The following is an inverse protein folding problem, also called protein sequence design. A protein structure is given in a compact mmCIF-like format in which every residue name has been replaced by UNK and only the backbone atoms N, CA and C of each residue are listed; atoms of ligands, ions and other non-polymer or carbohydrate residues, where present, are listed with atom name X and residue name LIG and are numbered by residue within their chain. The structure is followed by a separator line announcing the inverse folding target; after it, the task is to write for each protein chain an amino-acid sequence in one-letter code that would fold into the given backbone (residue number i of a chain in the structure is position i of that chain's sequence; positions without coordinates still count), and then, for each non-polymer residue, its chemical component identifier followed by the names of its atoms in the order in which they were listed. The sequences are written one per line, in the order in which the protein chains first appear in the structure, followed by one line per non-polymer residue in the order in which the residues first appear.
data_IF_303916128254
#
_entry.id   IF_303916128254
#
_cell.length_a   1.000
_cell.length_b   1.000
_cell.length_c   1.000
_cell.angle_alpha   90.00
_cell.angle_beta   90.00
_cell.angle_gamma   90.00
#
_symmetry.space_group_name_H-M   'P 1'
#
loop_
_entity.id
_entity.type
_entity.pdbx_description
1 polymer ?
#
# COMPACT_ATOMS: atom_id res chain seq x y z
N UNK A 1 -5.82 47.12 -1.11
CA UNK A 1 -6.53 45.93 -0.68
C UNK A 1 -5.88 44.83 -0.58
N UNK A 2 -4.81 43.78 0.09
CA UNK A 2 -4.53 42.90 0.66
C UNK A 2 -4.55 42.11 -0.85
N UNK A 3 -3.69 41.23 -1.29
CA UNK A 3 -2.81 40.18 -0.78
C UNK A 3 -3.27 38.95 -1.31
N UNK A 4 -2.65 37.75 -1.50
CA UNK A 4 -2.75 36.51 -1.74
C UNK A 4 -2.10 35.46 -3.20
N UNK A 5 -0.90 35.78 -3.37
CA UNK A 5 -0.18 33.90 -3.06
C UNK A 5 -0.24 33.46 -4.43
N UNK A 6 0.35 33.74 -5.31
CA UNK A 6 1.01 32.35 -5.95
C UNK A 6 0.87 31.13 -5.32
N UNK A 7 -0.02 30.46 -6.25
CA UNK A 7 -0.34 28.85 -6.56
C UNK A 7 1.03 28.42 -7.72
N UNK A 8 1.74 28.12 -7.01
CA UNK A 8 3.06 27.66 -7.96
C UNK A 8 3.16 26.09 -7.94
N UNK A 9 2.26 25.70 -8.99
CA UNK A 9 2.31 24.05 -8.92
C UNK A 9 3.48 23.89 -9.60
N UNK A 10 4.35 23.63 -9.12
CA UNK A 10 5.92 23.10 -9.28
C UNK A 10 5.77 22.01 -9.65
N UNK A 11 5.48 21.91 -11.19
CA UNK A 11 5.38 21.21 -12.08
C UNK A 11 7.21 20.10 -12.18
N UNK A 12 7.23 19.09 -11.93
CA UNK A 12 8.33 17.79 -11.94
C UNK A 12 9.34 18.37 -13.27
N UNK A 13 9.99 18.76 -13.13
CA UNK A 13 11.44 19.22 -13.91
C UNK A 13 12.46 18.93 -13.62
N UNK A 14 12.66 17.54 -13.50
CA UNK A 14 13.95 17.14 -14.32
C UNK A 14 14.37 15.45 -14.15
N UNK A 15 14.74 14.76 -15.17
CA UNK A 15 14.99 14.05 -15.14
C UNK A 15 16.87 13.51 -15.05
N UNK A 16 17.21 12.78 -13.64
CA UNK A 16 18.25 12.66 -13.26
C UNK A 16 18.19 12.20 -11.96
N UNK A 17 17.92 10.99 -11.25
CA UNK A 17 18.30 10.60 -10.00
C UNK A 17 17.86 9.32 -9.88
N UNK A 18 18.14 8.72 -10.57
CA UNK A 18 18.94 7.28 -10.40
C UNK A 18 19.74 7.10 -9.87
N UNK A 19 19.76 6.68 -8.81
CA UNK A 19 20.79 6.33 -7.77
C UNK A 19 21.30 7.18 -6.45
N UNK A 20 19.49 7.62 -5.74
CA UNK A 20 19.88 7.72 -4.13
C UNK A 20 18.83 6.95 -4.20
N UNK A 21 18.82 5.89 -3.57
CA UNK A 21 18.00 4.94 -3.04
C UNK A 21 17.62 5.59 -1.73
N UNK A 22 17.24 6.49 -1.46
CA UNK A 22 16.80 6.87 -0.03
C UNK A 22 15.88 6.58 0.63
N UNK A 23 15.76 5.65 1.53
CA UNK A 23 14.81 5.28 1.99
C UNK A 23 13.39 5.65 1.93
N UNK A 24 12.73 5.01 1.18
CA UNK A 24 10.90 5.65 0.92
C UNK A 24 10.25 4.39 1.69
N UNK A 25 9.60 5.36 2.81
CA UNK A 25 8.45 4.24 3.15
C UNK A 25 7.10 4.47 2.97
N UNK A 26 6.70 3.19 2.18
CA UNK A 26 5.31 3.20 1.98
C UNK A 26 3.98 2.98 2.21
N UNK A 27 3.53 4.07 2.53
CA UNK A 27 1.85 3.82 3.05
C UNK A 27 1.09 3.54 2.20
N UNK A 28 0.36 2.16 2.98
CA UNK A 28 -1.00 1.67 2.29
C UNK A 28 -1.59 1.27 3.00
N UNK A 29 -3.01 0.94 2.79
CA UNK A 29 -3.89 -0.33 3.24
C UNK A 29 -4.28 -1.95 2.83
N UNK A 30 -3.56 -2.38 3.25
CA UNK A 30 -3.38 -4.18 2.80
C UNK A 30 -4.19 -4.54 2.43
N UNK A 31 -4.62 -4.93 1.22
CA UNK A 31 -5.11 -5.84 0.51
C UNK A 31 -5.65 -7.38 1.09
N UNK A 32 -6.99 -7.65 0.98
CA UNK A 32 -7.33 -8.74 1.35
C UNK A 32 -6.64 -9.95 0.87
N UNK A 33 -6.24 -11.12 1.68
CA UNK A 33 -5.11 -12.22 0.82
C UNK A 33 -6.24 -13.50 0.18
N UNK A 34 -5.72 -13.16 -0.86
CA UNK A 34 -6.99 -14.20 -1.98
C UNK A 34 -7.55 -15.20 -1.40
N UNK A 35 -6.76 -16.22 -0.75
CA UNK A 35 -7.22 -17.39 0.25
C UNK A 35 -8.02 -17.23 1.48
N UNK A 36 -8.26 -16.14 1.73
CA UNK A 36 -8.82 -16.22 2.66
C UNK A 36 -9.74 -15.00 3.04
N UNK A 37 -11.17 -15.26 3.19
CA UNK A 37 -12.40 -14.24 3.42
C UNK A 37 -12.47 -12.87 3.86
N UNK A 38 -12.10 -13.04 5.36
CA UNK A 38 -11.20 -12.43 6.42
C UNK A 38 -11.02 -11.16 6.03
N UNK A 39 -11.91 -10.12 6.69
CA UNK A 39 -11.86 -8.48 5.86
C UNK A 39 -10.82 -7.46 7.19
N UNK A 40 -10.60 -8.45 8.79
CA UNK A 40 -9.97 -6.99 9.74
C UNK A 40 -9.09 -6.32 9.39
N UNK A 41 -7.88 -7.50 8.46
CA UNK A 41 -6.48 -6.64 8.72
C UNK A 41 -6.81 -5.51 7.51
N UNK A 42 -7.37 -5.69 6.84
CA UNK A 42 -7.70 -4.44 5.52
C UNK A 42 -8.16 -3.29 6.30
N UNK A 43 -8.80 -3.18 7.67
CA UNK A 43 -8.86 -1.53 7.78
C UNK A 43 -8.00 -0.85 8.31
N UNK A 44 -7.02 -0.90 8.97
CA UNK A 44 -5.84 -0.11 9.20
C UNK A 44 -4.66 0.17 7.79
N UNK A 45 -4.36 1.36 8.22
CA UNK A 45 -3.22 1.76 7.43
C UNK A 45 -1.62 1.16 8.25
N UNK A 46 -1.29 0.93 6.98
CA UNK A 46 0.56 0.55 7.12
C UNK A 46 1.54 1.11 6.49
N UNK A 47 2.32 1.27 7.42
CA UNK A 47 3.81 2.58 7.16
C UNK A 47 4.67 1.47 6.58
N UNK A 48 5.63 0.80 5.83
CA UNK A 48 6.49 0.18 5.60
C UNK A 48 7.44 0.82 5.02
N UNK A 49 9.07 0.72 5.30
CA UNK A 49 10.05 0.92 4.57
C UNK A 49 10.51 -0.13 3.26
N UNK A 50 10.43 0.57 2.30
CA UNK A 50 11.15 0.09 0.95
C UNK A 50 12.68 -0.29 1.45
N UNK A 51 13.46 -1.87 1.46
CA UNK A 51 14.32 -2.52 1.74
C UNK A 51 15.39 -1.85 1.15
N UNK A 52 16.46 -1.36 2.09
CA UNK A 52 17.67 -1.06 1.23
C UNK A 52 18.64 -1.70 0.85
N UNK A 53 18.30 -2.61 1.19
CA UNK A 53 19.84 -3.76 0.78
C UNK A 53 19.00 -5.39 0.31
N UNK A 54 19.30 -5.90 -0.85
CA UNK A 54 18.99 -7.57 -0.55
C UNK A 54 19.55 -7.78 0.61
N UNK A 55 18.31 -9.43 0.29
CA UNK A 55 18.89 -10.41 1.28
C UNK A 55 19.40 -11.25 0.67
N UNK A 56 20.69 -11.58 1.81
CA UNK A 56 21.67 -12.62 1.40
C UNK A 56 21.46 -13.78 1.53
N UNK A 57 22.14 -14.83 1.38
CA UNK A 57 22.07 -16.39 1.80
C UNK A 57 23.24 -16.58 2.16
N UNK A 58 23.37 -16.97 4.12
CA UNK A 58 24.52 -17.01 4.62
C UNK A 58 25.31 -18.67 3.91
N UNK A 59 26.65 -18.45 3.64
CA UNK A 59 27.51 -19.71 2.75
C UNK A 59 27.41 -21.21 3.60
N UNK A 60 27.22 -21.00 5.02
CA UNK A 60 27.52 -21.92 5.75
C UNK A 60 26.33 -23.35 5.95
N UNK A 61 25.45 -22.11 6.88
CA UNK A 61 24.06 -23.33 6.94
C UNK A 61 22.70 -22.68 5.62
N UNK A 62 22.94 -21.88 5.23
CA UNK A 62 21.84 -21.51 4.08
C UNK A 62 20.69 -20.21 4.21
N UNK A 63 20.89 -20.01 5.47
CA UNK A 63 19.94 -18.91 5.75
C UNK A 63 19.73 -17.59 5.49
N UNK A 64 18.57 -16.61 5.27
CA UNK A 64 18.41 -15.38 4.82
C UNK A 64 19.11 -14.24 6.00
N UNK A 65 20.23 -13.81 5.19
CA UNK A 65 20.60 -12.55 6.49
C UNK A 65 20.26 -11.76 5.74
N UNK A 66 19.75 -10.59 6.49
CA UNK A 66 19.93 -8.91 6.08
C UNK A 66 20.43 -7.97 6.88
N UNK A 67 20.90 -7.15 6.39
CA UNK A 67 21.91 -6.26 7.54
C UNK A 67 21.06 -5.08 7.41
N UNK A 68 19.50 -5.08 6.93
CA UNK A 68 18.63 -3.83 6.96
C UNK A 68 17.66 -3.97 8.25
N UNK A 69 17.97 -3.10 9.13
CA UNK A 69 16.82 -3.75 10.50
C UNK A 69 15.22 -2.79 9.83
N UNK A 70 15.12 -1.79 9.13
CA UNK A 70 13.85 -0.66 8.89
C UNK A 70 13.07 -1.74 7.73
N UNK A 71 13.92 -3.17 6.93
CA UNK A 71 12.98 -3.81 6.75
C UNK A 71 11.97 -4.31 7.52
N UNK A 72 12.24 -4.76 8.46
CA UNK A 72 11.71 -5.50 9.31
C UNK A 72 10.21 -4.85 10.33
N UNK A 73 10.64 -3.14 10.23
CA UNK A 73 9.52 -2.68 10.56
C UNK A 73 8.28 -2.31 10.08
N UNK A 74 7.24 -2.71 10.63
CA UNK A 74 5.96 -2.11 10.60
C UNK A 74 4.88 -2.20 11.22
N UNK A 75 4.42 -0.40 10.59
CA UNK A 75 3.96 0.78 11.63
C UNK A 75 2.30 0.48 10.93
N UNK A 76 1.12 -0.14 12.02
CA UNK A 76 -0.17 0.27 11.97
C UNK A 76 -0.74 1.38 12.48
N UNK A 77 -1.69 2.30 11.57
CA UNK A 77 -2.37 3.47 11.93
C UNK A 77 -3.82 3.32 12.06
N UNK A 78 -5.19 3.89 12.20
CA UNK A 78 -6.02 4.10 11.90
C UNK A 78 -6.05 4.86 10.63
N UNK A 79 -6.17 6.01 10.45
CA UNK A 79 -5.76 6.92 9.79
C UNK A 79 -4.70 6.94 8.86
N UNK A 80 -5.17 7.52 7.40
CA UNK A 80 -4.16 7.81 6.54
C UNK A 80 -3.23 9.20 7.18
N UNK A 81 -3.98 9.89 7.70
CA UNK A 81 -3.52 11.00 8.06
C UNK A 81 -2.72 11.14 9.29
N UNK A 82 -2.75 10.18 10.09
CA UNK A 82 -1.44 9.91 11.19
C UNK A 82 -0.56 9.11 10.80
N UNK A 83 -1.00 8.19 9.80
CA UNK A 83 0.85 7.61 9.09
C UNK A 83 1.38 8.50 8.71
N UNK A 84 1.10 9.95 7.59
CA UNK A 84 1.78 11.03 7.38
C UNK A 84 2.19 11.74 7.99
N UNK A 85 1.61 12.24 9.06
CA UNK A 85 1.92 12.87 10.25
C UNK A 85 3.38 12.32 10.76
N UNK A 86 3.23 11.40 11.14
CA UNK A 86 4.39 10.16 11.34
C UNK A 86 5.36 10.29 10.69
N UNK A 87 5.74 10.38 8.92
CA UNK A 87 6.23 10.06 8.13
C UNK A 87 6.94 11.53 8.33
N UNK A 88 5.91 13.03 8.43
CA UNK A 88 6.49 13.86 8.14
C UNK A 88 7.65 14.58 9.68
N UNK A 89 6.71 13.90 10.78
CA UNK A 89 7.70 14.84 12.06
C UNK A 89 8.99 13.76 12.30
N UNK A 90 9.35 12.26 11.60
CA UNK A 90 10.45 11.75 10.99
C UNK A 90 11.51 11.60 10.04
N UNK A 91 11.00 12.99 9.31
CA UNK A 91 11.80 13.30 8.11
C UNK A 91 11.82 12.16 6.77
N UNK A 92 10.84 11.05 7.16
CA UNK A 92 10.61 10.29 6.49
C UNK A 92 10.11 10.24 5.01
N UNK A 93 11.10 10.20 3.81
CA UNK A 93 10.34 10.17 2.11
C UNK A 93 9.04 9.46 2.44
N UNK A 94 7.94 10.10 1.71
CA UNK A 94 6.94 8.52 1.95
C UNK A 94 6.43 8.74 -0.15
N UNK A 95 5.50 7.30 -0.03
CA UNK A 95 4.67 7.36 -1.01
C UNK A 95 2.97 6.69 -0.62
N UNK A 96 1.85 7.33 -1.03
CA UNK A 96 0.84 6.89 -0.42
C UNK A 96 0.59 6.15 -1.55
N UNK A 97 -0.84 4.89 -1.16
CA UNK A 97 -0.83 4.21 -1.99
C UNK A 97 -2.62 4.26 -1.64
N UNK A 98 -3.49 4.71 -2.59
CA UNK A 98 -4.91 4.84 -2.76
C UNK A 98 -5.44 3.09 -2.73
N UNK A 99 -6.40 2.99 -1.59
CA UNK A 99 -6.79 1.95 -1.10
C UNK A 99 -8.17 1.60 -2.46
N UNK A 100 -7.50 -0.10 -3.12
CA UNK A 100 -8.21 -0.36 -3.90
C UNK A 100 -9.76 -0.73 -3.32
N UNK A 101 -11.02 -0.48 -3.71
CA UNK A 101 -12.10 -0.67 -2.74
C UNK A 101 -12.75 -1.92 -3.56
N UNK A 102 -13.43 -2.98 -3.36
CA UNK A 102 -13.79 -4.19 -3.39
C UNK A 102 -14.99 -3.41 -3.89
N UNK A 103 -15.44 -3.74 -4.72
CA UNK A 103 -16.74 -3.41 -5.68
C UNK A 103 -17.67 -4.86 -4.86
N UNK A 104 -18.79 -4.49 -3.83
CA UNK A 104 -19.89 -5.68 -3.93
C UNK A 104 -20.98 -5.95 -4.73
N UNK A 105 -20.64 -6.55 -5.44
CA UNK A 105 -22.26 -7.09 -6.18
C UNK A 105 -23.66 -7.32 -5.83
N UNK A 106 -24.53 -6.88 -6.70
CA UNK A 106 -25.52 -6.93 -5.61
C UNK A 106 -26.06 -8.26 -6.73
N UNK A 107 -26.41 -9.43 -5.41
CA UNK A 107 -26.64 -10.58 -6.26
C UNK A 107 -28.08 -10.96 -5.38
N UNK A 108 -29.07 -11.49 -5.87
CA UNK A 108 -30.44 -11.94 -5.60
C UNK A 108 -30.11 -13.41 -5.77
N UNK A 109 -30.93 -14.32 -4.81
CA UNK A 109 -30.49 -15.63 -4.74
C UNK A 109 -31.61 -16.45 -5.96
N UNK A 110 -33.07 -15.21 -6.31
CA UNK A 110 -33.79 -15.57 -7.30
C UNK A 110 -33.18 -15.03 -8.28
N UNK A 111 -32.40 -14.66 -8.47
CA UNK A 111 -31.74 -14.63 -9.96
C UNK A 111 -30.92 -15.44 -10.67
N UNK A 112 -30.82 -16.75 -9.68
CA UNK A 112 -30.38 -17.98 -10.50
C UNK A 112 -31.62 -18.95 -11.30
N UNK A 113 -32.75 -18.38 -10.69
CA UNK A 113 -33.85 -19.58 -11.43
C UNK A 113 -34.70 -18.71 -12.83
N UNK A 114 -34.23 -17.51 -12.99
CA UNK A 114 -34.15 -17.02 -13.92
C UNK A 114 -34.43 -17.01 -15.76
N UNK A 115 -35.43 -17.56 -16.45
CA UNK A 115 -35.78 -18.02 -17.74
C UNK A 115 -34.63 -17.71 -18.38
N UNK A 116 -33.90 -16.38 -18.51
CA UNK A 116 -33.71 -15.56 -19.43
C UNK A 116 -32.28 -15.38 -18.92
N UNK A 117 -31.51 -16.43 -18.52
CA UNK A 117 -29.90 -16.76 -17.45
C UNK A 117 -29.21 -17.37 -18.71
N UNK A 118 -28.42 -16.60 -19.17
CA UNK A 118 -27.59 -17.36 -20.34
C UNK A 118 -26.58 -18.95 -20.21
N UNK A 119 -26.35 -18.55 -18.32
CA UNK A 119 -25.52 -20.20 -18.05
C UNK A 119 -26.14 -20.38 -16.80
N UNK A 120 -26.29 -21.44 -17.38
CA UNK A 120 -27.11 -21.96 -15.64
C UNK A 120 -26.29 -22.61 -14.33
N UNK A 121 -26.95 -22.18 -13.61
CA UNK A 121 -26.30 -22.20 -11.96
C UNK A 121 -25.94 -23.75 -11.83
N UNK A 122 -26.48 -24.30 -12.23
CA UNK A 122 -26.29 -26.14 -12.22
C UNK A 122 -24.92 -26.88 -12.76
N UNK A 123 -24.52 -27.62 -12.44
CA UNK A 123 -22.82 -27.86 -12.60
C UNK A 123 -23.23 -28.69 -13.67
#
# INVERSE_FOLDING_TARGET
MVDGHRFLTRAWRSRAAADEAQMVARIYRPTRTAMQSGKAKTRDWMLVYEPEQPKRVEPLMGYTSSGDMLSQLRLSFETREQAVEYAERNDIPYRVEEPKETRRPKIAYADNFRYDRRQPWTH
#
